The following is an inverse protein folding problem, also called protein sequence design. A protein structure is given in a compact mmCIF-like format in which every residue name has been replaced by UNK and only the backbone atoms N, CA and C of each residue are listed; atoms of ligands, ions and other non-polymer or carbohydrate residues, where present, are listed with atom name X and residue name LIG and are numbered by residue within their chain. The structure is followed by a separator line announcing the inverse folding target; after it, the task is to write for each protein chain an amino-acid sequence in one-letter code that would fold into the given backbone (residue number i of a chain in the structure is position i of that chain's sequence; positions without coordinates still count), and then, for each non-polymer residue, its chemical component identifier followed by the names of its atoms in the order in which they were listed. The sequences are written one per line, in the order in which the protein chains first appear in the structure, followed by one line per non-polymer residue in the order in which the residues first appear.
data_IF_580154143400
#
_entry.id   IF_580154143400
#
_cell.length_a   1.000
_cell.length_b   1.000
_cell.length_c   1.000
_cell.angle_alpha   90.00
_cell.angle_beta   90.00
_cell.angle_gamma   90.00
#
_symmetry.space_group_name_H-M   'P 1'
#
loop_
_entity.id
_entity.type
_entity.pdbx_description
1 polymer ?
#
# COMPACT_ATOMS: atom_id res chain seq x y z
N UNK A 1 12.03 -12.84 -27.94
CA UNK A 1 12.62 -12.93 -26.78
C UNK A 1 12.75 -11.49 -25.93
N UNK A 2 11.89 -10.76 -25.49
CA UNK A 2 12.36 -9.66 -25.25
C UNK A 2 13.26 -9.62 -23.51
N UNK A 3 14.08 -9.16 -23.34
CA UNK A 3 15.21 -8.98 -22.82
C UNK A 3 14.40 -8.49 -21.07
N UNK A 4 14.55 -9.20 -20.27
CA UNK A 4 14.22 -8.70 -18.92
C UNK A 4 15.32 -7.36 -18.36
N UNK A 5 14.70 -6.32 -18.61
CA UNK A 5 15.57 -5.14 -17.54
C UNK A 5 15.33 -5.29 -16.08
N UNK A 6 16.16 -6.15 -15.38
CA UNK A 6 16.50 -6.17 -14.13
C UNK A 6 16.29 -4.65 -12.92
N UNK A 7 15.89 -4.55 -12.26
CA UNK A 7 15.49 -3.34 -11.05
C UNK A 7 16.92 -2.43 -11.00
N UNK A 8 17.92 -2.84 -11.81
CA UNK A 8 19.72 -1.95 -11.64
C UNK A 8 19.59 -1.03 -12.71
N UNK A 9 18.95 -0.61 -13.56
CA UNK A 9 18.89 0.38 -14.97
C UNK A 9 18.82 2.35 -14.60
N UNK A 10 18.55 2.24 -12.98
CA UNK A 10 18.00 3.33 -13.06
C UNK A 10 19.05 4.08 -12.68
N UNK A 11 19.68 5.18 -13.75
CA UNK A 11 20.95 6.20 -13.60
C UNK A 11 21.00 7.35 -12.24
N UNK A 12 21.98 6.64 -11.73
CA UNK A 12 21.95 7.71 -10.23
C UNK A 12 21.35 8.73 -10.20
N UNK A 13 21.82 9.61 -11.78
CA UNK A 13 21.16 11.48 -11.42
C UNK A 13 19.84 11.34 -11.51
N UNK A 14 18.91 10.82 -11.97
CA UNK A 14 17.71 10.26 -12.13
C UNK A 14 16.79 9.78 -10.57
N UNK A 15 17.74 9.07 -9.99
CA UNK A 15 17.77 8.67 -8.34
C UNK A 15 17.91 9.90 -7.78
N UNK A 16 18.35 10.51 -7.66
CA UNK A 16 19.02 11.94 -7.09
C UNK A 16 18.45 12.68 -7.09
N UNK A 17 17.81 13.14 -8.27
CA UNK A 17 16.54 13.78 -8.60
C UNK A 17 15.20 13.77 -7.93
N UNK A 18 14.98 12.31 -7.97
CA UNK A 18 13.92 11.83 -7.32
C UNK A 18 13.62 12.28 -5.90
N UNK A 19 15.15 12.13 -4.88
CA UNK A 19 15.37 11.88 -3.91
C UNK A 19 15.06 13.76 -3.31
N UNK A 20 15.69 14.62 -4.33
CA UNK A 20 15.77 15.87 -3.45
C UNK A 20 14.18 16.53 -4.09
N UNK A 21 13.10 16.25 -5.03
CA UNK A 21 12.65 16.69 -5.67
C UNK A 21 11.18 16.22 -4.47
N UNK A 22 11.55 15.44 -3.54
CA UNK A 22 10.28 15.27 -2.35
C UNK A 22 9.71 13.82 -2.99
N UNK A 23 10.31 13.38 -4.59
CA UNK A 23 8.96 12.27 -4.83
C UNK A 23 8.93 11.04 -4.43
N UNK A 24 10.05 11.07 -3.59
CA UNK A 24 10.46 9.96 -2.84
C UNK A 24 10.22 9.65 -1.01
N UNK A 25 9.49 10.67 -0.48
CA UNK A 25 9.20 11.05 0.79
C UNK A 25 8.38 10.30 1.95
N UNK A 26 7.78 9.22 1.19
CA UNK A 26 6.98 8.35 1.79
C UNK A 26 7.68 6.60 1.09
N UNK A 27 7.22 5.53 2.14
CA UNK A 27 8.04 4.55 1.88
C UNK A 27 9.88 4.62 1.95
N UNK A 28 10.53 5.46 2.32
CA UNK A 28 11.76 5.43 2.25
C UNK A 28 12.57 5.19 3.51
N UNK A 29 11.89 4.83 4.53
CA UNK A 29 12.33 4.71 5.77
C UNK A 29 11.95 3.28 6.16
N UNK A 30 12.57 2.62 6.84
CA UNK A 30 12.08 1.17 7.03
C UNK A 30 11.76 1.47 8.35
N UNK A 31 10.47 1.24 8.76
CA UNK A 31 9.43 1.38 10.41
C UNK A 31 9.13 -0.08 10.45
N UNK A 32 8.82 -0.68 11.55
CA UNK A 32 8.77 -1.77 11.85
C UNK A 32 7.07 -1.93 11.73
N UNK A 33 6.56 -2.48 11.03
CA UNK A 33 5.19 -2.85 11.07
C UNK A 33 4.54 -4.29 11.02
N UNK A 34 5.32 -4.52 11.62
CA UNK A 34 4.17 -5.93 12.17
C UNK A 34 3.60 -5.89 13.98
N UNK A 35 2.69 -6.54 14.05
CA UNK A 35 1.94 -6.63 15.08
C UNK A 35 0.34 -5.77 14.80
N UNK A 36 0.77 -5.09 13.72
CA UNK A 36 -0.76 -4.41 13.36
C UNK A 36 -2.42 -5.26 13.42
N UNK A 37 -3.10 -4.57 14.02
CA UNK A 37 -4.32 -5.70 14.03
C UNK A 37 -5.72 -4.77 13.25
N UNK A 38 -6.12 -5.91 13.29
CA UNK A 38 -7.93 -5.13 12.48
C UNK A 38 -8.35 -4.01 13.27
N UNK A 39 -8.50 -3.54 14.04
CA UNK A 39 -8.34 -2.33 14.35
C UNK A 39 -7.67 -1.21 13.66
N UNK A 40 -6.09 -1.36 13.46
CA UNK A 40 -5.69 -0.63 13.11
C UNK A 40 -5.73 -0.25 11.52
N UNK A 41 -6.32 -1.81 10.41
CA UNK A 41 -6.13 -1.85 9.71
C UNK A 41 -7.53 -0.88 9.45
N UNK A 42 -8.93 -0.84 9.87
CA UNK A 42 -10.00 0.12 9.82
C UNK A 42 -9.51 1.53 9.97
N UNK A 43 -8.82 1.55 10.93
CA UNK A 43 -8.29 3.36 10.49
C UNK A 43 -7.63 3.60 9.88
N UNK A 44 -6.87 2.90 9.27
CA UNK A 44 -5.61 3.03 8.29
C UNK A 44 -6.80 2.80 6.74
N UNK A 45 -7.98 2.85 6.60
CA UNK A 45 -9.17 2.44 5.54
C UNK A 45 -10.04 4.09 5.75
N UNK A 46 -10.34 4.77 6.82
CA UNK A 46 -10.86 5.66 6.96
C UNK A 46 -9.81 6.46 6.48
N UNK A 47 -8.88 7.18 7.24
CA UNK A 47 -7.26 7.82 6.70
C UNK A 47 -7.23 7.99 5.15
N UNK A 48 -7.32 7.16 4.70
CA UNK A 48 -6.52 6.47 3.10
C UNK A 48 -7.90 7.33 2.38
N UNK A 49 -8.95 6.62 2.92
CA UNK A 49 -10.41 6.99 2.09
C UNK A 49 -10.50 8.41 2.34
N UNK A 50 -10.35 9.53 2.98
CA UNK A 50 -10.68 10.70 3.90
C UNK A 50 -9.33 11.35 2.51
N UNK A 51 -8.25 10.70 2.51
CA UNK A 51 -7.53 11.25 1.91
C UNK A 51 -7.28 11.49 0.09
N UNK A 52 -7.32 10.59 0.03
CA UNK A 52 -8.70 10.10 -1.19
C UNK A 52 -9.43 10.97 -2.27
N UNK A 53 -10.76 11.12 -0.81
CA UNK A 53 -11.72 11.57 -1.20
C UNK A 53 -11.48 13.07 -1.73
N UNK A 54 -10.58 13.80 -0.66
CA UNK A 54 -9.42 15.09 -0.57
C UNK A 54 -9.31 15.81 -1.89
N UNK A 55 -8.31 14.54 -2.28
CA UNK A 55 -7.34 14.75 -3.60
C UNK A 55 -8.76 14.60 -4.92
N UNK A 56 -9.29 13.72 -4.93
CA UNK A 56 -10.69 13.17 -5.95
C UNK A 56 -11.50 14.88 -6.15
N UNK A 57 -11.85 15.56 -5.12
CA UNK A 57 -12.38 16.98 -4.96
C UNK A 57 -11.71 18.28 -5.59
N UNK A 58 -10.25 17.46 -5.74
CA UNK A 58 -9.20 18.91 -6.60
C UNK A 58 -9.47 19.01 -8.05
N UNK A 59 -9.87 19.90 -8.98
CA UNK A 59 -9.97 19.52 -10.52
C UNK A 59 -8.41 19.87 -10.77
N UNK A 60 -8.13 19.04 -11.79
CA UNK A 60 -6.91 18.70 -11.91
C UNK A 60 -6.49 20.22 -13.29
N UNK A 61 -5.61 20.86 -12.24
CA UNK A 61 -5.14 22.00 -13.25
C UNK A 61 -3.44 21.88 -12.57
N UNK A 62 -3.18 22.51 -13.48
CA UNK A 62 -1.66 22.59 -13.45
C UNK A 62 -1.03 23.11 -12.29
N UNK A 63 -1.98 24.48 -11.90
CA UNK A 63 -1.74 24.99 -10.59
C UNK A 63 -2.16 23.94 -9.20
N UNK A 64 -3.06 23.62 -9.81
CA UNK A 64 -3.34 22.01 -8.71
C UNK A 64 -2.29 20.90 -8.40
N UNK A 65 -1.51 20.47 -9.43
CA UNK A 65 -0.31 20.29 -9.44
C UNK A 65 0.46 20.45 -8.89
N UNK A 66 0.82 21.62 -8.65
CA UNK A 66 1.95 22.50 -8.16
C UNK A 66 1.35 22.66 -6.78
N UNK A 67 0.19 23.24 -6.29
CA UNK A 67 -0.34 23.00 -5.02
C UNK A 67 -0.25 21.69 -4.66
N UNK A 68 -0.36 20.53 -4.95
CA UNK A 68 -0.26 19.38 -4.33
C UNK A 68 1.00 19.32 -3.97
N UNK A 69 2.05 19.71 -4.98
CA UNK A 69 3.72 19.39 -4.59
C UNK A 69 3.96 19.94 -2.98
N UNK A 70 3.37 21.18 -3.50
CA UNK A 70 3.40 22.14 -1.83
C UNK A 70 2.83 21.62 -0.92
N UNK A 71 1.59 21.12 -0.98
CA UNK A 71 0.89 21.05 0.38
C UNK A 71 1.57 19.35 0.99
N UNK A 72 2.32 18.59 -0.18
CA UNK A 72 3.28 17.15 0.13
C UNK A 72 4.43 17.69 0.84
N UNK A 73 4.86 19.04 0.53
CA UNK A 73 5.55 18.91 1.74
C UNK A 73 5.78 19.56 3.20
N UNK A 74 4.47 20.77 2.79
CA UNK A 74 3.89 20.56 4.34
C UNK A 74 2.99 19.53 5.16
N UNK A 75 2.68 18.36 4.69
CA UNK A 75 1.93 17.05 5.03
C UNK A 75 3.50 15.91 5.75
N UNK A 76 4.64 16.52 5.75
CA UNK A 76 5.25 16.34 6.54
C UNK A 76 4.93 16.15 7.83
N UNK A 77 4.04 16.74 8.45
CA UNK A 77 3.65 17.30 9.71
C UNK A 77 2.22 16.77 9.65
N UNK A 78 1.78 16.40 8.68
CA UNK A 78 0.82 15.17 8.72
C UNK A 78 0.37 13.98 8.11
N UNK A 79 1.93 13.36 7.77
CA UNK A 79 2.09 12.26 7.36
C UNK A 79 2.38 11.23 8.94
N UNK A 80 1.84 11.42 10.02
CA UNK A 80 1.70 10.78 11.55
C UNK A 80 0.46 10.02 11.16
N UNK A 81 -0.48 10.51 10.48
CA UNK A 81 -1.68 9.51 10.31
C UNK A 81 -1.58 8.22 9.54
N UNK A 82 -0.42 8.53 8.86
CA UNK A 82 0.03 7.05 7.63
C UNK A 82 0.75 6.00 8.02
N UNK A 83 1.65 6.32 9.51
CA UNK A 83 2.40 5.50 9.84
C UNK A 83 4.24 5.42 8.49
N UNK A 84 4.14 6.82 7.98
CA UNK A 84 5.18 6.91 6.96
C UNK A 84 5.51 5.96 5.96
N UNK A 85 3.88 5.55 5.51
CA UNK A 85 3.72 5.05 3.85
C UNK A 85 2.47 5.42 3.16
N UNK A 86 2.87 5.29 1.51
CA UNK A 86 2.45 5.99 1.45
C UNK A 86 0.81 5.93 1.25
N UNK A 87 -0.06 7.16 0.93
CA UNK A 87 -1.60 7.20 0.53
C UNK A 87 -1.52 6.07 -0.63
N UNK A 88 -2.73 5.24 -0.19
CA UNK A 88 -3.41 4.14 -0.96
C UNK A 88 -2.54 2.87 -1.34
N UNK A 89 -1.77 2.40 -0.13
CA UNK A 89 -0.82 1.14 0.48
C UNK A 89 -0.60 1.01 1.77
N UNK A 90 -0.93 1.91 2.38
CA UNK A 90 -1.01 1.55 3.61
C UNK A 90 -1.81 0.72 4.55
N UNK A 91 -3.24 0.42 4.22
CA UNK A 91 -3.92 -0.04 4.75
C UNK A 91 -3.82 -1.56 3.89
N UNK A 92 -2.85 -1.47 2.74
CA UNK A 92 -3.29 -3.35 2.41
C UNK A 92 -1.83 -3.42 3.50
N UNK A 93 -0.87 -2.62 3.60
CA UNK A 93 0.65 -3.12 4.06
C UNK A 93 -0.17 -3.44 5.56
N UNK A 94 -1.04 -3.07 5.86
CA UNK A 94 -1.45 -3.09 7.62
C UNK A 94 -2.38 -4.15 8.11
N UNK A 95 -2.83 -4.69 6.45
CA UNK A 95 -3.53 -5.36 6.80
C UNK A 95 -3.14 -7.40 6.46
N UNK A 96 -2.14 -6.96 5.31
CA UNK A 96 -1.21 -8.05 5.29
C UNK A 96 -0.08 -8.32 6.69
N UNK A 97 0.06 -7.16 7.60
CA UNK A 97 0.45 -7.60 9.11
C UNK A 97 -0.44 -7.87 10.09
N UNK A 98 -1.73 -7.64 9.97
CA UNK A 98 -2.70 -8.30 10.69
C UNK A 98 -2.94 -9.87 10.43
N UNK A 99 -2.84 -10.06 9.54
CA UNK A 99 -3.12 -11.24 8.66
C UNK A 99 -1.70 -12.39 9.00
N UNK A 100 -0.70 -11.50 9.87
CA UNK A 100 0.53 -12.48 10.14
C UNK A 100 1.29 -12.31 9.16
N UNK A 101 1.69 -11.18 7.74
CA UNK A 101 2.43 -11.66 7.00
C UNK A 101 3.31 -10.43 7.39
N UNK A 102 4.83 -10.49 6.72
CA UNK A 102 5.91 -9.81 6.77
C UNK A 102 6.18 -8.76 5.53
N UNK A 103 4.95 -7.46 5.65
CA UNK A 103 5.72 -6.32 4.40
C UNK A 103 7.05 -5.66 4.88
N UNK A 104 7.95 -5.94 3.59
CA UNK A 104 8.86 -5.21 3.56
C UNK A 104 9.32 -4.05 2.62
N UNK A 105 8.49 -4.19 1.67
CA UNK A 105 8.45 -2.83 0.60
C UNK A 105 7.12 -2.47 0.23
N UNK A 106 6.67 -1.40 0.19
CA UNK A 106 5.04 -0.98 -0.46
C UNK A 106 5.58 0.34 -1.47
N UNK A 107 5.00 0.41 -2.70
CA UNK A 107 4.84 1.50 -3.63
C UNK A 107 3.44 1.67 -3.86
N UNK A 108 3.16 2.76 -4.08
CA UNK A 108 1.94 3.80 -4.45
C UNK A 108 2.00 3.65 -6.45
N UNK A 109 2.90 3.40 -6.91
CA UNK A 109 3.46 3.83 -8.48
C UNK A 109 3.22 5.02 -8.74
N UNK A 110 3.30 6.22 -8.26
CA UNK A 110 2.80 7.62 -8.56
C UNK A 110 1.48 7.58 -8.81
N UNK A 111 0.59 6.68 -8.27
CA UNK A 111 -0.72 6.94 -8.48
C UNK A 111 -1.06 8.40 -8.20
N UNK A 112 -0.55 9.58 -8.00
CA UNK A 112 -0.96 10.71 -7.48
C UNK A 112 0.13 11.87 -8.15
N UNK A 113 0.52 11.25 -9.44
CA UNK A 113 1.77 12.10 -10.23
C UNK A 113 3.46 11.71 -9.81
N UNK A 114 4.11 11.80 -10.72
CA UNK A 114 6.14 11.86 -10.48
C UNK A 114 5.87 10.76 -11.83
N UNK A 115 7.23 10.31 -11.76
CA UNK A 115 7.77 8.81 -12.40
C UNK A 115 8.37 8.42 -11.68
N UNK A 116 7.94 6.78 -11.15
CA UNK A 116 8.15 5.42 -10.71
C UNK A 116 8.65 4.63 -11.47
N UNK A 117 9.65 3.82 -10.72
CA UNK A 117 10.08 2.57 -10.90
C UNK A 117 9.08 1.93 -11.44
N UNK A 118 8.25 1.43 -10.48
CA UNK A 118 7.15 0.48 -10.97
C UNK A 118 5.79 1.07 -11.46
N UNK A 119 5.20 0.36 -12.42
CA UNK A 119 4.27 0.45 -13.27
C UNK A 119 2.87 0.25 -12.68
N UNK A 120 2.85 -1.02 -11.31
CA UNK A 120 1.62 -0.82 -10.28
C UNK A 120 1.77 -0.75 -9.53
N UNK A 121 1.11 -0.03 -8.28
CA UNK A 121 0.85 -0.22 -7.10
C UNK A 121 1.39 -1.25 -6.65
N UNK A 122 1.60 -1.62 -5.49
CA UNK A 122 2.34 -2.98 -4.95
C UNK A 122 2.72 -2.93 -3.07
N UNK A 123 2.91 -4.29 -2.71
CA UNK A 123 3.52 -4.31 -1.05
C UNK A 123 4.17 -5.92 -1.77
N UNK A 124 5.46 -6.02 -1.25
CA UNK A 124 5.90 -6.72 -1.31
C UNK A 124 6.48 -7.83 0.65
N UNK A 125 6.46 -8.95 0.76
CA UNK A 125 5.95 -9.12 1.93
C UNK A 125 6.18 -10.77 1.95
N UNK A 126 6.72 -11.05 3.22
CA UNK A 126 6.82 -12.86 3.68
C UNK A 126 5.94 -12.96 3.90
N UNK A 127 5.51 -14.71 4.00
CA UNK A 127 4.45 -15.61 5.15
C UNK A 127 5.29 -15.64 5.89
N UNK A 128 4.81 -15.63 7.25
CA UNK A 128 5.22 -15.89 8.38
C UNK A 128 4.30 -16.71 9.05
N UNK A 129 3.36 -16.41 9.64
CA UNK A 129 1.77 -17.31 10.33
C UNK A 129 0.60 -17.15 9.53
N UNK A 130 0.65 -16.51 8.38
CA UNK A 130 -0.70 -16.21 7.70
C UNK A 130 -0.43 -17.38 6.47
N UNK A 131 -1.90 -18.00 6.33
CA UNK A 131 -2.38 -19.07 5.83
C UNK A 131 -2.52 -17.87 4.48
N UNK A 132 -1.51 -19.00 3.46
CA UNK A 132 -1.27 -19.07 2.10
C UNK A 132 -2.88 -19.15 1.34
N UNK A 133 -3.54 -20.17 1.90
CA UNK A 133 -5.32 -20.41 1.01
C UNK A 133 -5.82 -19.08 1.24
N UNK A 134 -5.88 -18.59 2.74
CA UNK A 134 -6.54 -17.68 2.78
C UNK A 134 -6.29 -15.78 2.41
N UNK A 135 -5.17 -15.87 1.80
CA UNK A 135 -4.48 -14.57 0.85
C UNK A 135 -4.93 -14.95 -0.35
N UNK A 136 -4.53 -16.28 -0.70
CA UNK A 136 -5.07 -16.13 -2.34
C UNK A 136 -6.50 -15.99 -2.22
N UNK A 137 -7.61 -16.83 -1.41
CA UNK A 137 -8.68 -16.03 -1.84
C UNK A 137 -9.40 -14.59 -1.35
N UNK A 138 -8.64 -14.02 -0.60
CA UNK A 138 -8.83 -12.45 0.04
C UNK A 138 -8.16 -11.37 -2.00
N UNK A 139 -7.13 -12.25 -2.19
CA UNK A 139 -6.65 -11.87 -3.96
C UNK A 139 -8.06 -11.82 -4.48
N UNK A 140 -8.40 -13.21 -4.61
CA UNK A 140 -9.19 -13.29 -5.39
C UNK A 140 -10.39 -12.51 -5.27
N UNK A 141 -10.92 -12.08 -4.49
CA UNK A 141 -12.15 -11.67 -3.89
C UNK A 141 -11.93 -9.95 -4.09
N UNK A 142 -10.92 -9.67 -3.90
CA UNK A 142 -10.53 -8.03 -4.10
C UNK A 142 -10.25 -7.61 -5.49
N UNK A 143 -10.01 -9.26 -6.39
CA UNK A 143 -9.48 -9.24 -7.65
C UNK A 143 -8.35 -8.19 -7.93
N UNK A 144 -7.30 -8.36 -6.85
CA UNK A 144 -5.68 -8.14 -6.71
C UNK A 144 -4.97 -9.02 -7.52
N UNK A 145 -3.82 -8.75 -8.19
CA UNK A 145 -2.70 -9.74 -8.52
C UNK A 145 -2.50 -10.08 -7.03
N UNK A 146 -1.31 -12.00 -6.64
CA UNK A 146 -0.45 -12.28 -5.94
C UNK A 146 0.28 -13.43 -6.87
N UNK A 147 1.54 -12.53 -6.31
CA UNK A 147 2.92 -13.34 -7.51
C UNK A 147 3.67 -13.82 -6.83
N UNK A 148 4.62 -14.92 -6.84
CA UNK A 148 5.90 -14.90 -6.33
C UNK A 148 7.44 -14.55 -7.56
N UNK A 149 7.70 -13.69 -6.76
CA UNK A 149 9.15 -13.30 -7.37
C UNK A 149 10.27 -13.54 -6.76
N UNK A 150 11.39 -14.28 -7.15
CA UNK A 150 12.64 -14.87 -6.64
C UNK A 150 12.17 -14.73 -5.30
N UNK A 151 11.17 -15.67 -4.71
CA UNK A 151 11.05 -16.47 -3.39
C UNK A 151 10.37 -15.50 -2.59
N UNK A 152 9.79 -14.06 -3.32
CA UNK A 152 9.54 -13.32 -2.38
C UNK A 152 7.42 -13.04 -2.98
N UNK A 153 7.03 -13.06 -2.02
CA UNK A 153 5.32 -12.58 -2.74
C UNK A 153 4.84 -11.06 -2.98
N UNK A 154 4.56 -11.16 -3.82
CA UNK A 154 4.08 -9.89 -4.31
C UNK A 154 2.37 -9.67 -4.33
N UNK A 155 2.08 -8.56 -3.53
CA UNK A 155 0.53 -8.01 -4.02
C UNK A 155 0.24 -6.99 -4.50
N UNK A 156 0.14 -6.71 -5.92
CA UNK A 156 -0.35 -5.84 -6.76
C UNK A 156 -1.57 -5.64 -7.32
N UNK A 157 -2.16 -4.35 -7.84
CA UNK A 157 -3.22 -3.70 -8.00
C UNK A 157 -3.16 -3.67 -9.27
N UNK A 158 -4.50 -2.61 -10.22
CA UNK A 158 -4.19 -1.72 -10.96
C UNK A 158 -3.79 -0.32 -11.07
N UNK A 159 -4.94 0.04 -9.81
CA UNK A 159 -4.88 0.89 -8.96
C UNK A 159 -4.33 0.95 -7.68
N UNK A 160 -4.30 2.43 -6.95
CA UNK A 160 -4.01 2.30 -5.35
C UNK A 160 -5.85 1.41 -4.57
N UNK A 161 -6.65 1.49 -5.55
CA UNK A 161 -8.00 1.53 -4.96
C UNK A 161 -8.30 0.33 -4.97
N UNK A 162 -7.69 -0.53 -5.76
CA UNK A 162 -7.66 -2.11 -5.73
C UNK A 162 -6.28 -2.84 -4.50
N UNK A 163 -5.59 -2.10 -4.28
CA UNK A 163 -5.35 -2.55 -2.56
C UNK A 163 -5.83 -2.15 -1.58
N UNK A 164 -6.70 -1.04 -1.61
CA UNK A 164 -7.15 -0.50 -0.56
C UNK A 164 -8.78 -1.34 -0.39
N UNK A 165 -9.30 -2.04 -1.41
CA UNK A 165 -10.09 -3.04 -1.73
C UNK A 165 -9.85 -4.02 -0.95
N UNK A 166 -8.19 -4.25 -1.02
CA UNK A 166 -8.22 -5.97 -0.50
C UNK A 166 -7.68 -5.89 1.00
N UNK A 167 -7.39 -4.53 1.96
CA UNK A 167 -7.67 -4.53 2.95
C UNK A 167 -9.06 -4.75 3.33
N UNK A 168 -9.94 -3.70 3.09
CA UNK A 168 -11.40 -4.08 3.11
C UNK A 168 -11.98 -5.27 3.40
N UNK A 169 -11.50 -6.08 2.01
CA UNK A 169 -12.19 -7.41 1.89
C UNK A 169 -11.43 -8.35 3.30
N UNK A 170 -10.55 -8.21 3.47
CA UNK A 170 -9.42 -9.07 4.63
C UNK A 170 -10.26 -8.64 5.76
N UNK A 171 -10.35 -7.27 6.43
CA UNK A 171 -11.27 -6.44 7.46
C UNK A 171 -12.61 -7.15 7.49
N UNK A 172 -13.39 -7.61 6.44
CA UNK A 172 -14.31 -7.92 6.22
C UNK A 172 -14.92 -9.91 6.52
N UNK A 173 -13.86 -10.44 5.79
CA UNK A 173 -13.37 -11.70 6.87
C UNK A 173 -12.72 -11.78 7.69
N UNK A 174 -12.32 -10.79 8.68
CA UNK A 174 -11.84 -11.22 9.93
C UNK A 174 -13.45 -11.29 10.88
N UNK A 175 -14.26 -10.17 10.42
CA UNK A 175 -15.48 -9.66 11.26
C UNK A 175 -15.98 -11.39 11.30
N UNK A 176 -16.14 -11.81 10.08
CA UNK A 176 -17.27 -13.10 9.92
C UNK A 176 -16.63 -14.45 10.98
N UNK A 177 -15.11 -14.55 10.69
CA UNK A 177 -14.40 -15.40 11.10
C UNK A 177 -14.71 -15.35 12.67
N UNK A 178 -15.11 -13.95 13.13
CA UNK A 178 -14.80 -13.72 14.88
C UNK A 178 -16.46 -14.08 14.99
N UNK A 179 -17.61 -13.81 14.37
CA UNK A 179 -18.24 -13.90 14.57
C UNK A 179 -18.95 -15.72 14.96
N UNK A 180 -17.87 -16.47 13.77
CA UNK A 180 -18.49 -17.80 14.01
C UNK A 180 -17.54 -18.13 15.63
N UNK A 181 -16.78 -17.57 15.88
CA UNK A 181 -15.80 -18.49 17.36
C UNK A 181 -16.75 -17.77 18.43
N UNK A 182 -17.56 -16.68 18.31
CA UNK A 182 -18.33 -16.11 19.75
C UNK A 182 -19.57 -16.98 19.74
N UNK A 183 -20.17 -17.70 18.16
CA UNK A 183 -21.50 -18.40 18.76
C UNK A 183 -21.29 -20.06 19.55
N UNK A 184 -20.05 -20.33 19.38
CA UNK A 184 -19.61 -21.34 19.79
C UNK A 184 -19.19 -22.02 21.16
N UNK A 185 -19.85 -20.95 22.20
CA UNK A 185 -19.25 -21.29 23.48
C UNK A 185 -20.83 -20.45 24.03
N UNK A 186 -21.53 -20.89 23.94
CA UNK A 186 -22.74 -21.49 24.88
C UNK A 186 -22.79 -22.83 25.44
#
# INVERSE_FOLDING_TARGET
MVAGGALDDLPTEVADAAGDEGYLRGNSRYADHRGWLWDDVRDALKVEAAVVDQIAAVPVSAEAEAAFEAQRDLDSEGAEALWGLDVGVASAVIALSALRAMPFISCNAGSFGGVHAASRPYVAFYIAEASPDLLLALAERAGVGLEVQDGVLCLYGRTILDLMQFASVAEAQSRSSDKFLRVGST
#
